data_IF_402309524085
#
_entry.id   IF_402309524085
#
_cell.length_a   1.000
_cell.length_b   1.000
_cell.length_c   1.000
_cell.angle_alpha   90.00
_cell.angle_beta   90.00
_cell.angle_gamma   90.00
#
_symmetry.space_group_name_H-M   'P 1'
#
loop_
_entity.id
_entity.type
_entity.pdbx_description
1 polymer ?
#
# COMPACT_ATOMS: atom_id res chain seq x y z
N UNK A 1 15.45 -16.22 42.33
CA UNK A 1 15.36 -17.70 41.05
C UNK A 1 15.74 -18.99 41.93
N UNK A 2 14.59 -19.87 41.78
CA UNK A 2 14.76 -21.11 41.61
C UNK A 2 15.24 -21.90 40.31
N UNK A 3 15.61 -23.09 40.72
CA UNK A 3 15.77 -23.96 38.87
C UNK A 3 14.61 -24.41 38.80
N UNK A 4 14.27 -24.74 37.93
CA UNK A 4 13.29 -25.30 37.08
C UNK A 4 12.83 -26.73 37.95
N UNK A 5 11.59 -27.37 38.24
CA UNK A 5 10.97 -28.44 38.20
C UNK A 5 11.07 -29.43 36.83
N UNK A 6 11.47 -30.55 36.88
CA UNK A 6 11.13 -31.75 35.73
C UNK A 6 10.10 -31.37 34.94
N UNK A 7 9.00 -31.53 35.05
CA UNK A 7 7.65 -30.62 34.62
C UNK A 7 8.20 -29.86 33.93
N UNK A 8 8.18 -28.47 34.35
CA UNK A 8 8.44 -27.42 33.86
C UNK A 8 9.53 -27.35 33.03
N UNK A 9 10.47 -27.77 32.95
CA UNK A 9 11.56 -28.38 31.87
C UNK A 9 10.87 -28.96 30.86
N UNK A 10 10.05 -29.82 30.95
CA UNK A 10 9.58 -30.89 29.76
C UNK A 10 8.46 -29.82 29.13
N UNK A 11 8.11 -28.90 30.01
CA UNK A 11 7.14 -28.06 29.20
C UNK A 11 8.12 -26.95 28.29
N UNK A 12 8.84 -26.50 28.94
CA UNK A 12 9.69 -25.05 28.24
C UNK A 12 10.60 -26.18 27.07
N UNK A 13 10.68 -27.43 26.86
CA UNK A 13 11.10 -28.00 25.89
C UNK A 13 10.10 -28.35 24.49
N UNK A 14 8.80 -28.85 24.96
CA UNK A 14 7.74 -29.39 24.59
C UNK A 14 7.44 -27.60 23.45
N UNK A 15 7.51 -26.38 24.14
CA UNK A 15 6.97 -25.04 23.52
C UNK A 15 8.39 -24.39 22.38
N UNK A 16 9.59 -24.74 22.79
CA UNK A 16 10.77 -24.76 21.71
C UNK A 16 10.66 -25.66 21.02
N UNK A 17 10.07 -26.76 20.83
CA UNK A 17 10.29 -27.83 19.66
C UNK A 17 8.71 -27.12 19.08
N UNK A 18 7.80 -26.76 19.58
CA UNK A 18 6.68 -26.39 19.11
C UNK A 18 7.01 -25.13 17.75
N UNK A 19 8.16 -24.48 18.79
CA UNK A 19 8.16 -23.04 18.35
C UNK A 19 9.18 -23.59 16.92
N UNK A 20 10.12 -24.11 16.75
CA UNK A 20 11.32 -25.12 15.76
C UNK A 20 10.41 -25.28 14.45
N UNK A 21 9.15 -25.92 15.00
CA UNK A 21 8.02 -26.92 13.72
C UNK A 21 7.64 -25.91 13.33
N UNK A 22 6.65 -24.54 13.96
CA UNK A 22 6.02 -23.68 13.62
C UNK A 22 7.08 -22.58 12.62
N UNK A 23 8.49 -22.30 12.98
CA UNK A 23 9.10 -21.84 12.12
C UNK A 23 9.95 -22.32 10.58
N UNK A 24 9.52 -23.83 10.81
CA UNK A 24 10.00 -24.23 9.57
C UNK A 24 9.18 -24.80 8.91
N UNK A 25 7.61 -24.84 9.44
CA UNK A 25 6.50 -24.54 8.36
C UNK A 25 6.70 -23.33 7.94
N UNK A 26 6.27 -22.18 8.71
CA UNK A 26 6.19 -20.43 8.04
C UNK A 26 7.44 -20.52 6.76
N UNK A 27 8.94 -20.95 7.28
CA UNK A 27 9.56 -20.97 5.99
C UNK A 27 9.13 -21.68 4.53
N UNK A 28 8.67 -23.04 4.92
CA UNK A 28 8.09 -23.63 3.70
C UNK A 28 7.04 -22.58 2.89
N UNK A 29 6.16 -22.03 3.77
CA UNK A 29 5.22 -21.67 3.19
C UNK A 29 5.15 -20.26 2.49
N UNK A 30 6.81 -19.68 2.88
CA UNK A 30 7.10 -18.48 1.97
C UNK A 30 8.70 -18.48 1.29
N UNK A 31 8.47 -19.86 0.75
CA UNK A 31 9.66 -19.88 -0.37
C UNK A 31 9.43 -19.29 -1.61
N UNK A 32 8.35 -18.88 -1.77
CA UNK A 32 8.19 -18.23 -3.37
C UNK A 32 8.47 -16.55 -2.56
N UNK A 33 7.77 -16.07 -1.85
CA UNK A 33 8.41 -14.47 -1.13
C UNK A 33 9.91 -14.81 -0.46
N UNK A 34 10.63 -15.59 -0.03
CA UNK A 34 12.07 -15.53 -0.24
C UNK A 34 12.87 -15.29 -1.83
N UNK A 35 12.39 -16.13 -2.37
CA UNK A 35 12.95 -16.39 -3.35
C UNK A 35 12.72 -15.06 -4.10
N UNK A 36 11.91 -14.36 -4.22
CA UNK A 36 11.30 -12.93 -5.30
C UNK A 36 12.69 -11.94 -3.99
N UNK A 37 12.64 -12.11 -2.72
CA UNK A 37 13.54 -10.91 -2.76
C UNK A 37 15.17 -11.32 -3.26
N UNK A 38 15.65 -12.61 -3.26
CA UNK A 38 16.71 -13.00 -3.45
C UNK A 38 16.65 -12.30 -5.28
N UNK A 39 15.70 -12.70 -5.64
CA UNK A 39 15.99 -12.14 -7.32
C UNK A 39 15.95 -10.53 -7.72
N UNK A 40 15.01 -10.07 -6.60
CA UNK A 40 15.06 -8.70 -6.97
C UNK A 40 16.94 -8.17 -5.98
N UNK A 41 17.33 -8.81 -5.55
CA UNK A 41 18.51 -8.52 -4.36
C UNK A 41 19.53 -8.63 -5.68
N UNK A 42 19.75 -9.96 -6.38
CA UNK A 42 20.17 -10.38 -7.25
C UNK A 42 20.49 -9.04 -7.86
N UNK A 43 19.17 -8.29 -8.79
CA UNK A 43 19.37 -7.44 -10.19
C UNK A 43 19.74 -6.47 -9.49
N UNK A 44 20.02 -6.28 -8.79
CA UNK A 44 20.70 -5.08 -7.67
C UNK A 44 22.04 -5.22 -7.03
N UNK A 45 22.53 -6.58 -7.49
CA UNK A 45 23.95 -7.03 -6.81
C UNK A 45 23.74 -7.19 -5.38
N UNK A 46 22.68 -7.01 -4.85
CA UNK A 46 22.95 -7.40 -3.46
C UNK A 46 23.38 -8.95 -3.00
N UNK A 47 23.99 -9.04 -2.14
CA UNK A 47 24.55 -10.15 -1.59
C UNK A 47 23.27 -10.83 -0.76
N UNK A 48 22.73 -12.12 -1.10
CA UNK A 48 21.71 -12.51 -0.71
C UNK A 48 20.83 -12.48 0.91
N UNK A 49 22.23 -12.54 1.90
CA UNK A 49 21.79 -12.48 2.75
C UNK A 49 21.26 -11.06 3.23
N UNK A 50 21.55 -10.26 2.51
CA UNK A 50 21.59 -8.59 2.97
C UNK A 50 20.14 -8.47 1.95
N UNK A 51 19.39 -9.23 1.24
CA UNK A 51 18.21 -8.82 0.41
C UNK A 51 17.15 -9.63 1.48
N UNK A 52 17.46 -10.65 1.90
CA UNK A 52 16.53 -11.23 2.84
C UNK A 52 16.55 -10.11 4.22
N UNK A 53 17.52 -9.78 4.96
CA UNK A 53 17.37 -8.78 5.82
C UNK A 53 16.69 -7.79 5.69
N UNK A 54 16.71 -7.17 4.40
CA UNK A 54 16.23 -6.11 4.48
C UNK A 54 14.43 -6.15 4.06
N UNK A 55 13.68 -5.36 5.12
CA UNK A 55 12.16 -4.63 4.64
C UNK A 55 11.97 -4.87 3.13
N UNK A 56 10.64 -5.53 2.78
CA UNK A 56 10.20 -4.69 1.29
C UNK A 56 10.03 -3.07 1.13
N UNK A 57 10.12 -2.71 1.97
CA UNK A 57 10.48 -0.67 2.11
C UNK A 57 11.99 -0.88 1.41
N UNK A 58 12.80 -0.87 2.60
CA UNK A 58 14.15 -0.96 1.98
C UNK A 58 14.56 -1.89 0.79
N UNK A 59 14.01 -3.16 0.29
CA UNK A 59 14.49 -3.48 -0.96
C UNK A 59 14.10 -2.73 -2.07
N UNK A 60 12.51 -2.28 -2.11
CA UNK A 60 12.12 -1.70 -2.62
C UNK A 60 12.90 -0.09 -3.47
N UNK A 61 13.12 0.53 -1.96
CA UNK A 61 13.66 1.54 -2.16
C UNK A 61 15.45 0.92 -3.08
N UNK A 62 15.78 0.25 -2.46
CA UNK A 62 17.27 -0.34 -3.21
C UNK A 62 16.88 -0.33 -4.56
N UNK A 63 15.94 -1.02 -4.86
CA UNK A 63 15.34 -1.60 -6.15
C UNK A 63 15.04 -0.40 -7.33
N UNK A 64 14.95 0.70 -6.60
CA UNK A 64 14.12 2.16 -7.09
C UNK A 64 15.74 3.07 -7.22
N UNK A 65 16.52 2.40 -6.67
CA UNK A 65 17.55 3.27 -6.56
C UNK A 65 17.11 4.75 -5.56
N UNK A 66 16.26 4.69 -4.89
CA UNK A 66 15.66 5.71 -3.92
C UNK A 66 16.74 6.14 -3.51
N UNK A 67 16.90 7.16 -3.13
CA UNK A 67 17.72 8.07 -1.56
C UNK A 67 16.81 8.95 -1.11
N UNK A 68 16.48 9.16 0.14
CA UNK A 68 16.24 9.72 1.25
C UNK A 68 16.26 11.18 1.24
N UNK A 69 15.57 12.27 0.52
CA UNK A 69 15.74 13.64 0.66
C UNK A 69 14.70 14.37 1.34
N UNK A 70 14.98 15.62 2.23
CA UNK A 70 14.63 16.27 3.43
C UNK A 70 13.43 16.81 2.42
N UNK A 71 12.15 16.42 2.77
CA UNK A 71 11.10 17.17 2.66
C UNK A 71 9.79 17.53 3.86
N UNK A 72 9.13 18.61 3.20
CA UNK A 72 8.20 19.20 4.20
C UNK A 72 6.97 19.87 3.27
N UNK A 73 7.22 19.21 2.37
CA UNK A 73 5.53 19.66 1.74
C UNK A 73 3.90 18.52 1.79
N UNK A 74 4.30 17.43 2.95
CA UNK A 74 3.13 16.89 2.70
C UNK A 74 1.81 17.20 2.63
N UNK A 75 1.51 18.00 2.47
CA UNK A 75 0.91 19.32 2.29
C UNK A 75 0.74 20.68 1.24
N UNK A 76 1.48 20.07 0.84
CA UNK A 76 1.74 21.00 -1.01
C UNK A 76 1.69 19.88 -2.10
N UNK A 77 -0.26 20.03 -2.29
CA UNK A 77 -0.26 18.66 -3.72
C UNK A 77 -1.20 19.71 -4.58
N UNK A 78 -1.04 19.22 -5.70
CA UNK A 78 -1.86 20.00 -7.01
C UNK A 78 -2.90 19.31 -7.44
N UNK A 79 -4.05 20.01 -8.11
CA UNK A 79 -4.98 19.26 -8.97
C UNK A 79 -4.59 18.57 -10.05
N UNK A 80 -4.70 17.30 -10.34
CA UNK A 80 -4.06 16.73 -12.03
C UNK A 80 -4.55 18.09 -12.78
N UNK A 81 -3.97 18.69 -13.96
CA UNK A 81 -4.44 19.04 -15.06
C UNK A 81 -5.30 18.73 -16.06
N UNK A 82 -5.59 17.78 -15.86
CA UNK A 82 -6.91 16.85 -16.37
C UNK A 82 -8.30 16.59 -15.62
N UNK A 83 -8.15 17.23 -14.31
CA UNK A 83 -9.51 17.05 -13.46
C UNK A 83 -10.55 17.31 -14.31
N UNK A 84 -11.50 16.83 -13.75
CA UNK A 84 -13.04 17.67 -14.92
C UNK A 84 -13.39 17.98 -13.63
N UNK A 85 -13.43 19.25 -13.35
CA UNK A 85 -13.76 20.44 -12.25
C UNK A 85 -15.50 19.99 -12.23
N UNK A 86 -16.16 20.38 -13.30
CA UNK A 86 -17.46 20.65 -13.39
C UNK A 86 -18.60 19.23 -12.93
N UNK A 87 -17.38 17.84 -13.20
CA UNK A 87 -18.36 16.94 -11.86
C UNK A 87 -18.04 17.21 -10.77
N UNK A 88 -17.23 17.73 -10.58
CA UNK A 88 -16.49 17.46 -8.85
C UNK A 88 -17.48 18.84 -7.55
N UNK A 89 -18.14 18.46 -6.96
CA UNK A 89 -19.13 19.87 -5.84
C UNK A 89 -17.51 20.61 -5.26
N UNK A 90 -18.22 22.11 -5.05
CA UNK A 90 -17.35 22.76 -4.70
C UNK A 90 -16.66 22.54 -3.35
N UNK A 91 -17.53 21.92 -2.49
CA UNK A 91 -17.64 21.36 -0.90
C UNK A 91 -16.16 20.21 -1.44
N UNK A 92 -15.78 19.80 -2.05
CA UNK A 92 -14.57 18.80 -2.02
C UNK A 92 -13.66 19.56 -2.19
N UNK A 93 -13.23 20.91 -3.12
CA UNK A 93 -12.51 21.54 -3.23
C UNK A 93 -12.18 22.42 -2.00
N UNK A 94 -13.07 23.10 -1.58
CA UNK A 94 -12.69 23.68 -0.48
C UNK A 94 -12.74 22.88 0.34
N UNK A 95 -13.00 21.41 1.30
CA UNK A 95 -12.19 20.68 2.35
C UNK A 95 -10.57 20.60 1.48
N UNK A 96 -10.10 20.43 0.29
CA UNK A 96 -8.94 20.13 0.16
C UNK A 96 -7.70 21.28 0.61
N UNK A 97 -8.42 22.70 -0.15
CA UNK A 97 -8.19 23.75 0.44
C UNK A 97 -7.48 24.35 1.51
N UNK A 98 -8.57 23.77 2.37
CA UNK A 98 -8.53 23.65 3.61
C UNK A 98 -7.42 22.70 4.39
N UNK A 99 -7.22 21.70 3.93
CA UNK A 99 -6.05 20.74 4.31
C UNK A 99 -4.60 21.39 3.68
N UNK A 100 -4.66 22.16 2.82
CA UNK A 100 -3.66 22.89 2.71
C UNK A 100 -2.71 24.14 3.40
N UNK A 101 -3.83 24.90 4.33
CA UNK A 101 -3.80 24.98 5.03
C UNK A 101 -2.84 24.76 6.25
N UNK A 102 -2.03 25.34 6.73
CA UNK A 102 -0.28 25.11 7.19
C UNK A 102 -0.48 25.77 8.76
N UNK A 103 -1.51 26.63 8.67
CA UNK A 103 -1.77 26.95 10.09
C UNK A 103 -2.44 26.22 11.20
N UNK A 104 -3.41 25.06 10.55
CA UNK A 104 -3.77 23.84 10.91
C UNK A 104 -2.65 22.57 11.60
N UNK A 105 -3.00 22.12 12.58
CA UNK A 105 -2.09 21.02 13.20
C UNK A 105 -2.07 20.31 12.30
N UNK A 106 -0.97 19.34 11.58
CA UNK A 106 -1.27 18.05 11.01
C UNK A 106 -1.90 16.95 11.59
N UNK A 107 -1.77 16.99 12.89
CA UNK A 107 -2.83 15.85 13.96
C UNK A 107 -4.43 16.00 13.56
N UNK A 108 -4.43 17.40 13.41
CA UNK A 108 -6.36 18.01 13.06
C UNK A 108 -6.24 17.36 11.49
N UNK A 109 -5.82 18.42 10.70
CA UNK A 109 -5.68 17.85 9.13
C UNK A 109 -5.81 16.18 8.79
N UNK A 110 -5.26 15.48 9.42
CA UNK A 110 -4.69 13.75 8.82
C UNK A 110 -5.91 13.30 9.38
N UNK A 111 -6.59 13.90 10.19
CA UNK A 111 -8.41 13.27 10.99
C UNK A 111 -9.90 13.86 10.04
N UNK A 112 -9.30 14.92 9.71
CA UNK A 112 -10.25 15.44 9.00
C UNK A 112 -11.50 14.36 8.25
N UNK A 113 -12.37 14.70 7.72
CA UNK A 113 -13.43 13.84 6.99
C UNK A 113 -14.46 14.49 6.37
N UNK A 114 -14.99 14.53 5.25
CA UNK A 114 -16.13 15.27 4.22
C UNK A 114 -16.85 13.60 4.05
N UNK A 115 -17.85 13.89 4.56
CA UNK A 115 -18.86 12.95 3.77
C UNK A 115 -20.27 13.98 3.07
N UNK A 116 -20.25 12.96 1.80
CA UNK A 116 -20.77 13.40 1.02
C UNK A 116 -22.13 12.08 -0.02
N UNK A 117 -22.36 12.08 -0.35
CA UNK A 117 -23.67 11.41 -1.60
C UNK A 117 -23.06 11.17 -2.93
N UNK A 118 -22.36 10.11 -3.62
CA UNK A 118 -22.08 9.93 -4.59
C UNK A 118 -22.79 8.88 -4.93
N UNK A 119 -23.37 9.56 -6.04
CA UNK A 119 -24.46 8.40 -6.95
C UNK A 119 -25.25 7.51 -5.81
N UNK A 120 -26.38 7.91 -4.71
CA UNK A 120 -27.03 7.55 -4.34
C UNK A 120 -26.02 6.70 -3.06
N UNK A 121 -24.72 6.65 -2.95
CA UNK A 121 -23.90 6.16 -2.13
C UNK A 121 -23.50 6.83 -1.16
N UNK A 122 -23.66 6.84 0.19
CA UNK A 122 -22.51 7.67 1.36
C UNK A 122 -21.30 7.35 1.01
N UNK A 123 -20.88 8.24 0.98
CA UNK A 123 -18.96 8.29 0.90
C UNK A 123 -18.47 9.22 1.83
N UNK A 124 -17.59 8.78 2.26
CA UNK A 124 -16.45 9.89 2.89
C UNK A 124 -14.83 10.30 2.43
N UNK A 125 -14.61 11.13 2.21
CA UNK A 125 -13.23 11.58 1.75
C UNK A 125 -12.20 12.13 2.86
N UNK A 126 -11.04 11.41 2.73
CA UNK A 126 -10.49 11.96 4.14
C UNK A 126 -9.13 11.94 3.38
N UNK A 127 -7.81 12.56 3.83
CA UNK A 127 -6.50 12.61 3.26
C UNK A 127 -6.14 11.09 2.67
N UNK A 128 -6.47 10.34 3.05
CA UNK A 128 -5.65 8.66 2.64
C UNK A 128 -6.92 8.80 1.29
N UNK A 129 -7.72 8.99 1.21
CA UNK A 129 -8.54 8.66 -0.13
C UNK A 129 -10.07 9.08 0.08
N UNK A 130 -11.07 8.28 -0.88
CA UNK A 130 -12.61 8.11 -0.83
C UNK A 130 -13.17 6.77 -0.55
N UNK A 131 -13.71 6.92 0.55
CA UNK A 131 -14.28 5.02 0.51
C UNK A 131 -16.13 5.44 0.58
N UNK A 132 -16.53 4.53 -0.16
CA UNK A 132 -18.34 4.68 0.27
C UNK A 132 -18.99 3.10 0.37
N UNK A 133 -19.82 2.88 0.84
CA UNK A 133 -20.83 1.82 1.16
C UNK A 133 -21.90 2.21 1.68
N UNK A 134 -23.12 1.38 0.96
CA UNK A 134 -24.25 1.25 1.33
C UNK A 134 -23.99 0.39 2.46
N UNK A 135 -24.71 0.71 3.57
CA UNK A 135 -24.87 0.18 5.10
C UNK A 135 -25.75 -1.27 4.89
N UNK A 136 -25.77 -2.51 5.27
CA UNK A 136 -26.69 -3.41 5.19
C UNK A 136 -27.17 -3.33 3.94
N UNK A 137 -27.02 -2.80 2.57
CA UNK A 137 -27.29 -3.40 1.39
C UNK A 137 -26.75 -4.59 0.70
N UNK A 138 -28.34 -5.84 0.59
CA UNK A 138 -27.87 -7.06 -0.29
C UNK A 138 -28.23 -6.53 -1.39
N UNK A 139 -27.81 -7.08 -2.36
CA UNK A 139 -28.52 -7.19 -3.76
C UNK A 139 -28.21 -8.80 -4.53
N UNK A 140 -29.10 -8.97 -5.03
CA UNK A 140 -28.73 -10.06 -6.02
C UNK A 140 -28.93 -10.17 -7.62
N UNK A 141 -28.43 -10.98 -8.46
CA UNK A 141 -28.26 -11.15 -9.97
C UNK A 141 -29.70 -11.81 -10.27
N UNK A 142 -30.42 -11.34 -10.91
CA UNK A 142 -30.78 -11.98 -11.85
C UNK A 142 -31.10 -12.48 -13.03
N UNK A 143 -32.14 -12.79 -13.91
CA UNK A 143 -32.09 -13.11 -15.16
C UNK A 143 -31.68 -11.95 -16.08
N UNK A 144 -32.13 -10.88 -15.49
CA UNK A 144 -32.36 -9.32 -16.41
C UNK A 144 -31.32 -8.47 -15.69
N UNK A 145 -30.97 -8.99 -14.73
CA UNK A 145 -29.64 -7.89 -13.78
C UNK A 145 -28.41 -8.79 -12.95
N UNK A 146 -26.99 -7.93 -14.21
CA UNK A 146 -26.28 -8.41 -13.44
C UNK A 146 -25.45 -7.69 -12.37
N UNK A 147 -25.09 -8.43 -11.46
CA UNK A 147 -24.12 -8.01 -10.29
C UNK A 147 -22.63 -7.69 -10.94
N UNK A 148 -21.39 -6.99 -11.50
CA UNK A 148 -20.53 -6.79 -11.56
C UNK A 148 -19.37 -6.30 -11.00
N UNK A 149 -18.35 -6.88 -10.53
CA UNK A 149 -17.06 -6.42 -9.74
C UNK A 149 -16.21 -5.64 -11.02
N UNK A 150 -15.38 -4.63 -10.61
CA UNK A 150 -14.77 -3.81 -11.14
C UNK A 150 -13.96 -3.16 -10.41
N UNK A 151 -12.60 -3.86 -10.65
CA UNK A 151 -11.34 -3.04 -9.89
C UNK A 151 -10.24 -2.97 -10.83
N UNK A 152 -9.42 -1.75 -10.63
CA UNK A 152 -8.78 -1.19 -11.52
C UNK A 152 -7.00 -1.72 -11.13
N UNK A 153 -6.69 -2.30 -12.00
CA UNK A 153 -5.83 -2.90 -12.14
C UNK A 153 -4.41 -2.16 -11.71
N UNK A 154 -3.53 -2.38 -10.28
CA UNK A 154 -2.62 -1.12 -9.95
C UNK A 154 -2.80 0.33 -10.02
N UNK A 155 -3.87 0.58 -9.18
CA UNK A 155 -4.54 1.70 -9.73
C UNK A 155 -3.94 2.92 -9.06
N UNK A 156 -3.10 3.19 -7.52
CA UNK A 156 -2.28 3.90 -7.66
C UNK A 156 -0.63 4.22 -8.31
N UNK A 157 -0.64 3.26 -8.71
CA UNK A 157 0.64 3.01 -9.51
C UNK A 157 0.65 3.55 -10.97
N UNK A 158 -0.72 3.21 -11.44
CA UNK A 158 -0.79 3.84 -12.90
C UNK A 158 -1.59 5.42 -12.30
N UNK A 159 -1.51 5.77 -11.28
CA UNK A 159 -2.68 7.02 -11.54
C UNK A 159 -0.77 7.76 -11.21
N UNK A 160 0.27 7.37 -10.43
CA UNK A 160 1.43 7.73 -10.29
C UNK A 160 2.04 8.25 -11.77
N UNK A 161 1.96 7.04 -12.32
CA UNK A 161 3.13 7.21 -13.58
C UNK A 161 2.13 8.06 -15.01
N UNK A 162 0.69 8.44 -15.06
CA UNK A 162 -0.29 9.00 -16.09
C UNK A 162 -0.35 10.59 -15.25
N UNK A 163 -0.25 10.50 -14.26
CA UNK A 163 -0.02 12.31 -13.75
C UNK A 163 1.21 12.33 -13.94
N UNK A 164 2.73 11.73 -13.73
CA UNK A 164 3.92 12.19 -13.25
C UNK A 164 4.25 12.27 -11.93
N UNK A 165 3.14 11.80 -11.30
CA UNK A 165 3.57 11.90 -9.56
C UNK A 165 4.26 11.13 -9.47
N UNK A 166 5.70 10.85 -9.23
CA UNK A 166 6.54 9.84 -8.80
C UNK A 166 7.49 10.42 -7.08
N UNK A 167 7.89 9.58 -6.50
CA UNK A 167 8.67 10.24 -5.60
C UNK A 167 10.09 10.87 -5.81
N UNK A 168 9.74 12.19 -4.83
CA UNK A 168 11.25 12.78 -5.24
C UNK A 168 12.38 11.91 -4.98
N UNK A 169 12.45 10.67 -4.37
CA UNK A 169 13.46 10.21 -3.98
C UNK A 169 14.01 9.12 -5.27
N UNK A 170 13.46 9.29 -6.03
CA UNK A 170 13.29 8.24 -7.07
C UNK A 170 14.02 9.15 -8.28
N UNK A 171 15.41 8.36 -9.12
CA UNK A 171 16.21 9.20 -9.56
C UNK A 171 15.55 9.31 -11.15
N UNK A 172 14.86 8.65 -11.33
CA UNK A 172 13.78 9.06 -12.96
C UNK A 172 12.62 7.79 -12.48
N UNK A 173 11.57 8.73 -13.00
CA UNK A 173 9.88 8.06 -13.45
C UNK A 173 9.76 7.05 -14.06
N UNK A 174 10.95 6.79 -15.16
CA UNK A 174 11.19 5.70 -15.76
C UNK A 174 11.10 4.53 -15.21
N UNK A 175 12.17 4.50 -14.25
CA UNK A 175 12.41 3.54 -13.49
C UNK A 175 11.15 2.76 -13.17
N UNK A 176 10.30 3.56 -12.41
CA UNK A 176 9.49 3.29 -11.75
C UNK A 176 7.90 2.85 -12.77
N UNK A 177 7.79 3.40 -13.67
CA UNK A 177 6.97 3.03 -14.95
C UNK A 177 7.25 1.56 -15.30
N UNK A 178 8.60 0.92 -15.81
CA UNK A 178 8.83 -0.26 -16.08
C UNK A 178 8.78 -1.06 -14.84
N UNK A 179 9.29 -0.81 -13.83
CA UNK A 179 8.69 -1.42 -12.69
C UNK A 179 6.94 -1.93 -12.69
N UNK A 180 6.22 -0.90 -12.46
CA UNK A 180 4.77 -1.38 -12.66
C UNK A 180 5.00 -2.26 -14.15
N UNK A 181 5.18 -1.60 -15.32
CA UNK A 181 4.89 -2.80 -16.51
C UNK A 181 5.14 -4.10 -16.45
N UNK A 182 6.35 -4.08 -15.51
CA UNK A 182 6.97 -5.97 -15.53
C UNK A 182 6.10 -6.49 -14.48
N UNK A 183 5.39 -5.91 -13.22
CA UNK A 183 4.55 -6.06 -12.27
C UNK A 183 3.31 -6.43 -12.81
N UNK A 184 2.50 -5.66 -13.58
CA UNK A 184 1.46 -6.45 -14.32
C UNK A 184 1.60 -7.35 -15.13
N UNK A 185 2.83 -7.37 -16.04
CA UNK A 185 2.77 -8.74 -17.13
C UNK A 185 3.05 -9.87 -16.50
N UNK A 186 3.76 -9.75 -15.09
CA UNK A 186 3.40 -10.76 -14.56
C UNK A 186 2.30 -11.26 -13.63
N UNK A 187 1.72 -10.60 -13.07
CA UNK A 187 0.16 -10.42 -12.79
C UNK A 187 -0.57 -11.10 -13.88
N UNK A 188 -0.63 -11.03 -14.96
CA UNK A 188 -1.02 -11.44 -16.38
C UNK A 188 -1.07 -12.86 -16.77
N UNK A 189 -0.08 -12.93 -16.38
CA UNK A 189 1.39 -14.45 -16.94
C UNK A 189 0.73 -15.59 -15.87
N UNK A 190 0.30 -15.29 -14.60
CA UNK A 190 0.40 -16.57 -13.43
C UNK A 190 -0.89 -16.09 -12.22
#
# INVERSE_FOLDING_TARGET
DRPLTEDEKREVEFYCRHDVDATDRLDDLRQGYLSSKLTLGREKGLYPAKALYMTNAKLTAAYLDAEQKPHYDEREYQYPPKLLRQYIPQEVFDFFERLKDKSIPDEVVFKEKLDLMVGGCPCTIAYGGIHGAIPCYREEATETRSIRNKDVASYYPHQMTLNGYCSRNIPSPDVYAATIERRVKAKRAG
#
